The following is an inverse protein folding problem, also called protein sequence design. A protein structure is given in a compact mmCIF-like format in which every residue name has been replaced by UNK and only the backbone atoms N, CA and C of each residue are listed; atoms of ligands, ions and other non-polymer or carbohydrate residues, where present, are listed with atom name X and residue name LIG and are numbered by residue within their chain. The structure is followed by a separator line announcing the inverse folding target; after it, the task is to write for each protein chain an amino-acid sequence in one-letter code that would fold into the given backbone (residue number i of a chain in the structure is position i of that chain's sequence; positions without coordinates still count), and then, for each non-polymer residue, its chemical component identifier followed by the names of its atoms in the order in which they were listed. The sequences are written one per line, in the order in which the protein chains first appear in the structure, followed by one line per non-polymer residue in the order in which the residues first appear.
data_IF_666525797818
#
_entry.id   IF_666525797818
#
_cell.length_a   1.000
_cell.length_b   1.000
_cell.length_c   1.000
_cell.angle_alpha   90.00
_cell.angle_beta   90.00
_cell.angle_gamma   90.00
#
_symmetry.space_group_name_H-M   'P 1'
#
loop_
_entity.id
_entity.type
_entity.pdbx_description
1 polymer ?
#
# COMPACT_ATOMS: atom_id res chain seq x y z
N UNK A 1 -20.00 34.47 22.69
CA UNK A 1 -19.43 33.70 22.24
C UNK A 1 -18.08 33.52 22.93
N UNK A 2 -18.40 32.82 23.65
CA UNK A 2 -17.26 31.59 24.32
C UNK A 2 -16.21 31.52 24.10
N UNK A 3 -15.23 31.90 24.67
CA UNK A 3 -13.94 32.57 24.29
C UNK A 3 -13.11 31.32 25.10
N UNK A 4 -12.46 30.20 24.47
CA UNK A 4 -11.51 28.94 24.69
C UNK A 4 -10.35 29.55 24.77
N UNK A 5 -9.35 29.46 25.30
CA UNK A 5 -7.72 29.54 25.91
C UNK A 5 -7.13 28.28 25.08
N UNK A 6 -6.49 28.34 24.12
CA UNK A 6 -5.73 27.27 23.37
C UNK A 6 -5.32 26.10 24.25
N UNK A 7 -4.80 26.42 25.56
CA UNK A 7 -4.69 25.41 26.82
C UNK A 7 -5.63 24.47 26.90
N UNK A 8 -6.97 24.88 27.48
CA UNK A 8 -8.27 24.46 27.32
C UNK A 8 -8.82 23.67 26.42
N UNK A 9 -8.33 24.10 24.88
CA UNK A 9 -8.34 23.13 23.56
C UNK A 9 -7.29 22.35 23.56
N UNK A 10 -6.21 21.95 24.19
CA UNK A 10 -5.48 20.97 23.85
C UNK A 10 -5.87 20.09 24.81
N UNK A 11 -6.17 20.36 26.40
CA UNK A 11 -6.23 19.25 26.88
C UNK A 11 -7.57 19.18 26.85
N UNK A 12 -8.60 19.07 26.19
CA UNK A 12 -10.01 18.49 25.94
C UNK A 12 -9.23 17.80 24.84
N UNK A 13 -8.82 18.25 23.80
CA UNK A 13 -8.44 17.40 23.16
C UNK A 13 -7.44 16.09 23.64
N UNK A 14 -6.64 16.44 24.21
CA UNK A 14 -5.84 15.10 25.04
C UNK A 14 -6.94 14.26 25.98
N UNK A 15 -7.61 14.72 26.77
CA UNK A 15 -8.76 13.75 27.33
C UNK A 15 -9.65 13.19 26.84
N UNK A 16 -10.13 13.92 25.39
CA UNK A 16 -10.87 12.87 24.46
C UNK A 16 -9.91 12.00 24.19
N UNK A 17 -8.60 11.83 23.55
CA UNK A 17 -8.17 10.86 22.76
C UNK A 17 -7.73 9.91 24.16
N UNK A 18 -7.48 10.06 25.01
CA UNK A 18 -7.44 8.94 26.15
C UNK A 18 -8.82 7.98 26.63
N UNK A 19 -10.02 8.25 26.24
CA UNK A 19 -11.20 7.93 26.40
C UNK A 19 -11.32 7.25 25.19
N UNK A 20 -11.05 7.32 24.06
CA UNK A 20 -11.36 6.96 22.86
C UNK A 20 -10.24 5.96 22.56
N UNK A 21 -9.00 5.86 23.71
CA UNK A 21 -8.15 4.79 22.94
C UNK A 21 -8.69 3.10 23.49
N UNK A 22 -9.73 2.74 23.80
CA UNK A 22 -10.03 1.34 23.98
C UNK A 22 -10.60 0.93 22.80
N UNK A 23 -11.52 1.89 22.12
CA UNK A 23 -11.71 1.67 20.85
C UNK A 23 -10.58 2.04 19.44
N UNK A 24 -9.66 2.62 20.22
CA UNK A 24 -8.71 3.28 19.12
C UNK A 24 -7.69 1.26 19.13
N UNK A 25 -7.66 0.78 20.34
CA UNK A 25 -7.14 -0.58 20.22
C UNK A 25 -8.19 -1.62 19.47
N UNK A 26 -9.16 -1.88 20.08
CA UNK A 26 -10.07 -2.72 19.53
C UNK A 26 -10.13 -2.77 18.31
N UNK A 27 -10.32 -1.14 17.34
CA UNK A 27 -10.11 -1.08 15.86
C UNK A 27 -8.83 -1.49 15.41
N UNK A 28 -7.39 -1.53 15.81
CA UNK A 28 -6.22 -2.09 15.48
C UNK A 28 -6.42 -3.94 15.35
N UNK A 29 -6.88 -4.25 16.72
CA UNK A 29 -7.01 -5.83 16.70
C UNK A 29 -8.29 -6.15 15.54
N UNK A 30 -9.13 -5.53 15.56
CA UNK A 30 -10.02 -6.11 14.71
C UNK A 30 -9.48 -6.12 12.83
N UNK A 31 -8.58 -4.82 12.50
CA UNK A 31 -8.14 -4.82 11.25
C UNK A 31 -7.10 -5.92 11.40
N UNK A 32 -6.28 -6.13 12.16
CA UNK A 32 -5.00 -7.41 12.09
C UNK A 32 -5.30 -8.46 12.38
N UNK A 33 -6.74 -8.72 12.40
CA UNK A 33 -7.56 -10.06 12.64
C UNK A 33 -7.76 -10.67 11.04
N UNK A 34 -7.34 -9.76 10.24
CA UNK A 34 -7.75 -9.96 8.68
C UNK A 34 -6.43 -10.98 8.21
N UNK A 35 -6.54 -11.79 7.45
CA UNK A 35 -5.74 -13.02 6.31
C UNK A 35 -5.13 -11.90 5.50
N UNK A 36 -5.39 -10.96 5.09
CA UNK A 36 -5.10 -9.87 4.27
C UNK A 36 -5.49 -8.58 4.73
N UNK A 37 -4.16 -7.69 5.00
CA UNK A 37 -4.23 -6.13 5.16
C UNK A 37 -3.26 -5.74 3.78
N UNK A 38 -4.00 -4.40 3.98
CA UNK A 38 -3.17 -3.54 2.96
C UNK A 38 -2.78 -2.52 3.66
N UNK A 39 -0.91 -2.22 3.52
CA UNK A 39 -0.63 -0.99 4.59
C UNK A 39 0.02 -0.09 3.43
N UNK A 40 0.09 1.35 3.83
CA UNK A 40 0.60 2.74 2.81
C UNK A 40 1.24 3.62 3.91
N UNK A 41 1.48 4.27 3.83
CA UNK A 41 2.12 5.47 4.21
C UNK A 41 2.31 6.84 3.83
N UNK A 42 1.62 7.72 4.48
CA UNK A 42 1.55 9.02 3.98
C UNK A 42 2.45 9.86 4.63
N UNK A 43 3.23 11.27 4.22
CA UNK A 43 4.15 12.28 4.75
C UNK A 43 3.43 13.51 5.45
N UNK A 44 3.18 13.48 6.58
CA UNK A 44 2.71 14.98 7.29
C UNK A 44 3.44 16.07 7.80
N UNK A 45 2.96 17.02 7.63
CA UNK A 45 3.94 17.86 7.92
C UNK A 45 3.53 18.63 9.72
N UNK A 46 4.69 18.54 10.37
CA UNK A 46 4.21 18.32 12.11
C UNK A 46 4.61 19.63 12.53
N UNK A 47 4.42 21.06 13.29
CA UNK A 47 4.95 22.21 13.48
C UNK A 47 6.13 21.51 14.83
N UNK A 48 7.38 22.30 14.38
CA UNK A 48 8.59 22.26 15.71
C UNK A 48 8.83 23.72 15.97
N UNK A 49 8.26 24.08 17.31
CA UNK A 49 8.22 25.10 17.69
C UNK A 49 10.02 25.36 18.07
N UNK A 50 10.45 26.43 17.79
CA UNK A 50 11.85 26.97 18.29
C UNK A 50 12.46 26.47 17.04
N UNK A 51 12.15 25.58 15.72
CA UNK A 51 13.22 25.04 14.82
C UNK A 51 12.87 25.89 13.37
N UNK A 52 12.07 27.17 13.06
CA UNK A 52 11.85 27.80 12.32
C UNK A 52 11.43 26.45 10.79
N UNK A 53 11.27 25.54 11.10
CA UNK A 53 11.02 24.36 9.65
C UNK A 53 10.03 23.11 10.72
N UNK A 54 9.68 23.03 9.76
CA UNK A 54 8.36 21.31 9.96
C UNK A 54 8.94 20.46 10.14
N UNK A 55 8.44 19.44 10.68
CA UNK A 55 9.38 18.38 10.93
C UNK A 55 8.34 17.59 9.85
N UNK A 56 8.83 16.10 9.13
CA UNK A 56 7.95 15.66 8.34
C UNK A 56 8.01 14.35 8.66
N UNK A 57 6.64 14.27 9.77
CA UNK A 57 6.17 12.79 10.55
C UNK A 57 5.25 11.51 9.06
N UNK A 58 5.35 10.92 9.33
CA UNK A 58 4.43 9.86 9.45
C UNK A 58 3.33 9.39 9.38
N UNK A 59 1.85 9.23 8.47
CA UNK A 59 0.49 8.84 9.13
C UNK A 59 0.63 7.12 8.10
N UNK A 60 0.90 6.06 9.15
CA UNK A 60 0.76 4.89 8.68
C UNK A 60 -1.03 4.13 8.58
N UNK A 61 -1.15 3.71 7.37
CA UNK A 61 -2.61 3.48 7.25
C UNK A 61 -2.49 1.85 7.14
N UNK A 62 -3.42 0.79 7.46
CA UNK A 62 -3.56 -0.11 7.49
C UNK A 62 -4.80 -0.58 7.46
N UNK A 63 -5.60 -0.98 6.23
CA UNK A 63 -7.44 -1.10 5.67
C UNK A 63 -7.11 -2.73 5.62
N UNK A 64 -8.51 -3.32 6.31
CA UNK A 64 -8.61 -4.52 6.08
C UNK A 64 -9.83 -4.08 5.41
N UNK A 65 -10.22 -4.61 3.97
CA UNK A 65 -11.30 -4.83 3.06
C UNK A 65 -11.09 -5.93 2.32
N UNK A 66 -12.10 -6.65 2.47
CA UNK A 66 -12.02 -8.22 1.65
C UNK A 66 -13.89 -8.11 0.88
N UNK A 67 -14.41 -6.95 1.24
CA UNK A 67 -15.59 -7.13 0.10
C UNK A 67 -15.43 -7.85 -1.20
N UNK A 68 -14.57 -7.15 -1.91
CA UNK A 68 -13.98 -7.81 -3.51
C UNK A 68 -14.12 -9.30 -3.56
N UNK A 69 -13.44 -9.87 -2.17
CA UNK A 69 -13.16 -11.59 -1.89
C UNK A 69 -14.76 -11.95 -1.49
N UNK A 70 -16.01 -11.59 -1.97
CA UNK A 70 -17.37 -11.63 -1.55
C UNK A 70 -17.23 -11.78 0.39
N UNK A 71 -16.49 -11.01 1.36
CA UNK A 71 -16.52 -10.84 2.42
C UNK A 71 -18.20 -10.08 2.69
N UNK A 72 -18.28 -10.36 3.68
CA UNK A 72 -20.23 -10.06 4.74
C UNK A 72 -19.12 -8.84 5.72
N UNK A 73 -18.01 -9.33 6.24
CA UNK A 73 -17.35 -8.45 7.36
C UNK A 73 -17.01 -7.24 6.77
N UNK A 74 -17.20 -5.94 8.09
CA UNK A 74 -17.03 -4.85 7.58
C UNK A 74 -15.96 -4.12 7.12
N UNK A 75 -15.69 -3.71 6.20
CA UNK A 75 -14.38 -3.24 5.71
C UNK A 75 -13.60 -2.05 7.16
N UNK A 76 -12.31 -1.91 7.67
CA UNK A 76 -12.07 -0.56 8.16
C UNK A 76 -10.29 -0.47 8.19
N UNK A 77 -10.32 1.07 9.12
CA UNK A 77 -8.98 1.47 8.72
C UNK A 77 -8.58 1.82 10.03
N UNK A 78 -7.18 1.29 9.93
CA UNK A 78 -6.37 1.50 11.36
C UNK A 78 -5.25 2.73 10.82
N UNK A 79 -4.98 3.73 11.72
CA UNK A 79 -4.33 5.13 11.26
C UNK A 79 -3.22 4.98 12.81
N UNK A 80 -1.69 4.98 12.58
CA UNK A 80 -0.69 5.38 13.53
C UNK A 80 0.13 6.38 12.83
N UNK A 81 0.54 7.22 13.97
CA UNK A 81 1.53 8.39 13.67
C UNK A 81 3.29 7.68 14.18
N UNK A 82 3.96 8.29 13.25
CA UNK A 82 5.62 8.36 13.75
C UNK A 82 6.02 9.44 12.91
N UNK A 83 7.67 10.02 13.89
CA UNK A 83 7.79 11.31 13.71
C UNK A 83 8.64 11.08 12.81
N UNK A 84 8.91 9.81 11.92
CA UNK A 84 9.76 9.57 11.07
C UNK A 84 9.18 8.42 10.33
N UNK A 85 10.36 7.89 8.87
CA UNK A 85 9.69 6.80 8.25
C UNK A 85 10.44 5.25 8.45
N UNK A 86 10.97 5.27 9.96
CA UNK A 86 11.68 4.31 9.92
C UNK A 86 11.13 2.71 9.97
N UNK A 87 12.05 1.55 9.69
CA UNK A 87 11.06 0.43 9.76
C UNK A 87 10.63 -0.53 11.05
N UNK A 88 11.17 0.40 12.01
CA UNK A 88 10.43 0.12 13.47
C UNK A 88 9.94 0.67 13.63
N UNK A 89 9.04 1.32 13.31
CA UNK A 89 7.59 1.64 13.11
C UNK A 89 6.30 0.56 12.58
N UNK A 90 6.58 0.61 11.14
CA UNK A 90 5.42 -0.59 10.70
C UNK A 90 5.90 -2.07 11.61
N UNK A 91 7.10 -2.37 12.11
CA UNK A 91 7.88 -3.22 12.59
C UNK A 91 6.71 -3.54 13.64
N UNK A 92 6.91 -2.48 14.78
CA UNK A 92 6.18 -2.55 15.91
C UNK A 92 4.33 -3.00 15.78
N UNK A 93 4.00 -1.75 14.80
CA UNK A 93 2.27 -1.95 14.71
C UNK A 93 1.72 -3.32 14.23
N UNK A 94 2.72 -4.38 13.31
CA UNK A 94 2.57 -5.40 12.86
C UNK A 94 3.06 -6.65 13.50
N UNK A 95 3.64 -6.16 14.98
CA UNK A 95 4.24 -7.04 15.43
C UNK A 95 4.01 -8.74 15.97
N UNK A 96 2.58 -9.02 15.93
CA UNK A 96 1.54 -9.69 16.15
C UNK A 96 0.66 -10.46 15.15
N UNK A 97 1.11 -9.52 13.79
CA UNK A 97 0.33 -10.14 12.21
C UNK A 97 0.54 -10.96 11.78
N UNK A 98 0.28 -12.16 11.10
CA UNK A 98 -0.07 -13.08 10.80
C UNK A 98 -0.90 -12.96 9.58
N UNK A 99 -0.22 -13.20 8.19
CA UNK A 99 -1.05 -13.02 7.18
C UNK A 99 -0.64 -12.36 5.61
N UNK A 100 -1.20 -12.00 5.00
CA UNK A 100 -0.64 -11.32 3.84
C UNK A 100 -1.09 -9.82 4.17
N UNK A 101 0.65 -9.25 3.68
CA UNK A 101 1.01 -7.68 3.88
C UNK A 101 1.19 -7.11 2.21
N UNK A 102 -0.09 -6.40 1.78
CA UNK A 102 -0.82 -5.62 0.48
C UNK A 102 0.62 -4.89 0.73
N UNK A 103 1.56 -3.93 -0.11
CA UNK A 103 2.25 -3.03 0.70
C UNK A 103 3.09 -2.16 -0.67
N UNK A 104 3.60 -1.01 -0.49
CA UNK A 104 4.35 -0.70 -1.55
C UNK A 104 5.54 -1.43 -1.42
N UNK A 105 6.49 -1.45 -2.42
CA UNK A 105 8.23 -1.76 -1.73
C UNK A 105 8.77 -1.09 -0.91
N UNK A 106 8.39 -0.72 0.50
CA UNK A 106 9.26 0.15 1.29
C UNK A 106 9.99 -1.04 2.10
N UNK A 107 11.05 -0.91 2.33
CA UNK A 107 12.40 -2.15 2.65
C UNK A 107 12.31 -1.97 4.52
N UNK A 108 11.10 -0.80 4.96
CA UNK A 108 10.44 -1.39 6.27
C UNK A 108 9.79 -2.65 6.70
N UNK A 109 9.20 -2.85 5.67
CA UNK A 109 8.56 -4.43 5.58
C UNK A 109 9.19 -5.72 5.90
N UNK A 110 10.75 -5.59 5.27
CA UNK A 110 11.38 -7.24 5.27
C UNK A 110 11.74 -7.49 6.46
N UNK A 111 12.14 -7.09 6.92
CA UNK A 111 11.52 -7.97 8.57
C UNK A 111 10.88 -8.93 8.73
N UNK A 112 9.73 -7.91 8.52
CA UNK A 112 8.46 -8.84 9.14
C UNK A 112 8.09 -10.08 8.16
N UNK A 113 8.99 -10.11 6.77
CA UNK A 113 8.45 -11.29 5.52
C UNK A 113 9.84 -12.41 5.93
N UNK A 114 10.95 -11.73 6.60
CA UNK A 114 11.78 -12.91 6.84
C UNK A 114 11.63 -13.76 8.08
N UNK A 115 10.73 -13.07 9.05
CA UNK A 115 9.55 -14.13 9.98
C UNK A 115 9.07 -15.29 9.57
N UNK A 116 8.47 -15.22 7.99
CA UNK A 116 7.63 -16.16 7.66
C UNK A 116 6.78 -15.73 7.83
N UNK A 117 6.08 -15.18 8.90
CA UNK A 117 4.68 -14.84 9.31
C UNK A 117 4.13 -14.03 8.49
N UNK A 118 4.60 -13.28 7.87
CA UNK A 118 3.98 -12.03 7.12
C UNK A 118 4.48 -12.64 5.49
N UNK A 119 3.45 -12.86 4.75
CA UNK A 119 3.83 -12.61 3.14
C UNK A 119 3.41 -11.83 2.67
N UNK A 120 4.39 -11.31 1.92
CA UNK A 120 4.33 -10.06 0.93
C UNK A 120 3.86 -10.46 -0.07
N UNK A 121 2.82 -9.22 -0.42
CA UNK A 121 2.01 -9.18 -1.37
C UNK A 121 2.40 -7.94 -2.08
N UNK A 122 2.93 -7.49 -3.61
CA UNK A 122 3.29 -6.23 -4.51
C UNK A 122 1.95 -5.86 -4.73
N UNK A 123 1.95 -4.51 -4.99
CA UNK A 123 0.81 -3.73 -4.95
C UNK A 123 0.85 -3.19 -6.58
N UNK A 124 -0.03 -4.35 -7.27
CA UNK A 124 0.24 -3.57 -8.67
C UNK A 124 -0.39 -2.20 -9.29
N UNK A 125 -0.96 -1.95 -8.05
CA UNK A 125 -1.47 -0.20 -8.64
C UNK A 125 -0.21 1.15 -8.22
N UNK A 126 0.55 0.54 -7.60
CA UNK A 126 2.02 1.07 -7.02
C UNK A 126 2.74 1.42 -8.45
N UNK A 127 2.94 0.13 -9.53
CA UNK A 127 4.03 -0.47 -10.06
C UNK A 127 3.07 0.78 -11.34
N UNK A 128 1.80 0.05 -11.34
CA UNK A 128 0.99 1.36 -12.22
C UNK A 128 1.10 2.84 -12.02
N UNK A 129 1.00 2.88 -11.23
CA UNK A 129 1.37 4.55 -10.73
C UNK A 129 2.22 5.17 -11.55
N UNK A 130 3.93 4.72 -10.93
CA UNK A 130 5.19 4.71 -11.40
C UNK A 130 5.22 5.35 -12.95
N UNK A 131 4.35 4.36 -13.98
CA UNK A 131 4.04 4.21 -15.19
C UNK A 131 3.35 5.54 -15.73
N UNK A 132 2.28 5.31 -14.77
CA UNK A 132 1.19 6.76 -15.49
C UNK A 132 1.44 8.26 -15.35
N UNK A 133 2.79 8.12 -14.40
CA UNK A 133 3.39 9.69 -13.59
C UNK A 133 4.25 10.22 -14.52
N UNK A 134 4.68 8.77 -15.37
CA UNK A 134 5.33 9.13 -17.09
C UNK A 134 4.38 8.94 -17.75
N UNK A 135 3.64 8.59 -17.69
CA UNK A 135 2.78 9.15 -19.37
C UNK A 135 1.98 10.52 -19.30
N UNK A 136 1.71 11.04 -17.92
CA UNK A 136 0.53 12.05 -17.95
C UNK A 136 2.01 13.47 -18.48
N UNK A 137 3.46 12.99 -17.91
CA UNK A 137 4.28 14.23 -18.34
C UNK A 137 4.91 13.78 -19.43
N UNK A 138 4.79 12.81 -20.07
CA UNK A 138 5.55 12.84 -21.84
C UNK A 138 5.02 11.38 -22.17
N UNK A 139 3.81 11.02 -22.82
CA UNK A 139 3.29 9.97 -23.31
C UNK A 139 4.37 9.69 -24.39
N UNK A 140 4.63 7.91 -24.34
CA UNK A 140 5.27 7.46 -25.50
C UNK A 140 4.53 6.07 -25.41
N UNK A 141 4.81 5.34 -26.97
CA UNK A 141 4.46 3.90 -27.35
C UNK A 141 4.57 3.59 -26.08
N UNK A 142 5.73 2.68 -25.72
CA UNK A 142 6.10 2.34 -24.18
C UNK A 142 5.00 2.64 -23.21
N UNK A 143 4.89 3.69 -22.46
CA UNK A 143 4.21 4.27 -21.53
C UNK A 143 2.61 3.70 -21.77
N UNK A 144 2.07 3.57 -22.51
CA UNK A 144 0.76 3.35 -23.66
C UNK A 144 0.58 1.94 -23.02
N UNK A 145 1.47 1.31 -24.15
CA UNK A 145 1.11 -0.23 -23.88
C UNK A 145 1.52 -0.93 -22.67
N UNK A 146 2.68 -0.47 -21.94
CA UNK A 146 2.57 -1.03 -20.78
C UNK A 146 1.12 -0.71 -19.44
N UNK A 147 0.73 0.41 -19.56
CA UNK A 147 -0.68 0.70 -19.35
C UNK A 147 -1.50 -0.29 -19.49
N UNK A 148 -1.87 -0.18 -20.94
CA UNK A 148 -2.80 -1.29 -21.52
C UNK A 148 -2.75 -2.70 -21.15
N UNK A 149 -1.32 -3.52 -21.11
CA UNK A 149 -1.39 -4.59 -20.50
C UNK A 149 -1.65 -4.93 -19.09
N UNK A 150 -1.74 -4.02 -18.50
CA UNK A 150 -1.95 -3.57 -16.61
C UNK A 150 -3.51 -3.63 -17.16
N UNK A 151 -3.99 -2.87 -17.59
CA UNK A 151 -5.59 -2.52 -17.60
C UNK A 151 -6.16 -4.21 -17.89
N UNK A 152 -5.73 -4.80 -18.72
CA UNK A 152 -6.41 -6.03 -19.35
C UNK A 152 -6.14 -7.08 -17.88
N UNK A 153 -5.53 -7.01 -16.51
CA UNK A 153 -5.37 -7.55 -15.57
C UNK A 153 -6.58 -7.25 -14.70
N UNK A 154 -7.05 -5.72 -15.09
CA UNK A 154 -7.74 -4.95 -13.93
C UNK A 154 -8.92 -5.25 -14.01
N UNK A 155 -8.99 -5.62 -15.42
CA UNK A 155 -10.63 -6.15 -16.11
C UNK A 155 -10.97 -7.64 -15.85
N UNK A 156 -9.78 -8.35 -15.84
CA UNK A 156 -10.08 -9.65 -15.47
C UNK A 156 -10.48 -9.68 -13.68
N UNK A 157 -9.82 -9.10 -12.72
CA UNK A 157 -10.22 -8.52 -11.59
C UNK A 157 -11.08 -7.69 -11.07
N UNK A 158 -11.73 -6.85 -12.87
CA UNK A 158 -13.54 -6.34 -12.36
C UNK A 158 -14.04 -7.49 -12.25
N UNK A 159 -13.97 -8.78 -13.66
CA UNK A 159 -15.43 -9.59 -14.06
C UNK A 159 -15.58 -10.48 -12.48
N UNK A 160 -14.30 -10.49 -11.58
CA UNK A 160 -14.58 -12.05 -10.84
C UNK A 160 -14.58 -10.85 -9.10
N UNK A 161 -14.75 -9.87 -9.65
CA UNK A 161 -15.23 -9.21 -8.16
C UNK A 161 -16.29 -10.11 -7.37
N UNK A 162 -15.77 -9.91 -6.17
CA UNK A 162 -17.15 -10.51 -4.99
C UNK A 162 -17.39 -11.70 -5.61
N UNK A 163 -16.85 -12.75 -6.48
CA UNK A 163 -16.95 -14.25 -6.86
C UNK A 163 -16.28 -15.07 -5.41
N UNK A 164 -16.36 -16.25 -5.79
CA UNK A 164 -15.80 -17.00 -4.27
C UNK A 164 -14.32 -17.46 -4.69
N UNK A 165 -13.46 -17.60 -3.67
CA UNK A 165 -12.21 -17.61 -3.55
C UNK A 165 -12.02 -18.69 -4.73
N UNK A 166 -12.33 -19.95 -4.89
CA UNK A 166 -12.01 -20.75 -5.62
C UNK A 166 -12.02 -20.54 -7.28
N UNK A 167 -13.32 -19.97 -7.19
CA UNK A 167 -13.72 -19.16 -8.89
C UNK A 167 -12.84 -17.68 -9.20
N UNK A 168 -12.73 -16.70 -8.71
CA UNK A 168 -11.33 -16.49 -8.63
C UNK A 168 -9.85 -16.64 -9.15
N UNK A 169 -9.41 -17.71 -7.99
CA UNK A 169 -8.51 -18.89 -8.17
C UNK A 169 -8.29 -19.60 -9.93
N UNK A 170 -9.59 -19.94 -10.14
CA UNK A 170 -9.60 -20.63 -11.15
C UNK A 170 -9.44 -19.55 -12.50
N UNK A 171 -9.79 -18.54 -12.34
CA UNK A 171 -10.24 -17.22 -13.25
C UNK A 171 -8.55 -16.84 -13.64
N UNK A 172 -7.76 -16.57 -12.10
CA UNK A 172 -6.83 -16.02 -12.32
C UNK A 172 -5.70 -16.97 -12.90
N UNK A 173 -5.36 -18.08 -12.68
CA UNK A 173 -4.54 -19.38 -13.47
C UNK A 173 -5.31 -19.29 -14.85
N UNK A 174 -6.41 -19.29 -15.43
CA UNK A 174 -6.42 -19.28 -16.58
C UNK A 174 -6.27 -18.48 -17.54
N UNK A 175 -6.49 -17.32 -16.94
CA UNK A 175 -6.34 -15.72 -18.08
C UNK A 175 -4.96 -14.78 -17.39
N UNK A 176 -5.48 -14.40 -15.76
CA UNK A 176 -4.05 -13.67 -15.50
C UNK A 176 -2.50 -14.20 -15.55
N UNK A 177 -2.61 -15.40 -15.46
CA UNK A 177 -0.86 -15.71 -15.38
C UNK A 177 -0.60 -15.76 -16.79
N UNK A 178 -0.94 -15.99 -17.45
CA UNK A 178 -0.66 -15.46 -19.41
C UNK A 178 -0.17 -14.11 -19.60
N UNK A 179 -1.12 -13.59 -19.45
CA UNK A 179 -1.15 -11.51 -19.06
C UNK A 179 0.24 -11.31 -18.39
N UNK A 180 0.39 -11.96 -17.42
CA UNK A 180 1.53 -11.42 -16.43
C UNK A 180 2.75 -11.91 -16.60
N UNK A 181 3.23 -12.99 -17.62
CA UNK A 181 3.94 -13.70 -18.12
C UNK A 181 4.28 -12.85 -19.35
N UNK A 182 3.26 -12.92 -20.09
CA UNK A 182 3.74 -11.64 -21.38
C UNK A 182 4.07 -10.38 -20.99
N UNK A 183 3.42 -9.72 -19.85
CA UNK A 183 3.93 -8.33 -18.94
C UNK A 183 5.19 -8.44 -19.10
N UNK A 184 5.51 -9.33 -18.29
CA UNK A 184 7.31 -9.83 -17.93
C UNK A 184 7.84 -9.95 -19.01
N UNK A 185 7.82 -10.36 -19.94
CA UNK A 185 8.96 -10.52 -20.87
C UNK A 185 8.88 -9.46 -21.62
N UNK A 186 7.54 -9.03 -22.29
CA UNK A 186 8.07 -7.91 -22.94
C UNK A 186 8.61 -6.36 -21.97
N UNK A 187 7.83 -6.44 -20.69
CA UNK A 187 9.16 -5.34 -19.58
C UNK A 187 10.71 -5.80 -19.89
N UNK A 188 10.98 -6.99 -19.88
CA UNK A 188 12.06 -6.83 -19.88
C UNK A 188 13.25 -6.82 -21.12
N UNK A 189 12.38 -7.21 -22.13
CA UNK A 189 12.32 -6.82 -23.86
C UNK A 189 12.41 -4.93 -23.71
N UNK A 190 11.52 -4.50 -23.26
CA UNK A 190 12.25 -3.20 -23.18
C UNK A 190 12.85 -2.09 -22.35
N UNK A 191 13.16 -3.14 -21.28
CA UNK A 191 14.29 -2.59 -20.36
C UNK A 191 15.51 -2.54 -21.18
N UNK A 192 15.60 -3.50 -22.09
CA UNK A 192 17.21 -3.89 -22.81
C UNK A 192 17.52 -2.68 -23.82
N UNK A 193 16.18 -2.04 -24.20
CA UNK A 193 16.42 -0.85 -24.94
C UNK A 193 16.68 0.45 -24.34
N UNK A 194 16.71 0.71 -23.21
CA UNK A 194 16.97 1.53 -22.18
C UNK A 194 18.25 2.02 -21.59
N UNK A 195 17.78 3.45 -21.33
CA UNK A 195 19.53 3.81 -20.75
C UNK A 195 18.98 3.25 -18.85
N UNK A 196 20.33 2.43 -18.51
CA UNK A 196 19.55 2.79 -17.02
C UNK A 196 19.60 4.01 -16.03
N UNK A 197 20.03 5.13 -16.35
CA UNK A 197 19.27 6.13 -16.32
C UNK A 197 18.00 6.94 -16.61
N UNK A 198 17.42 6.33 -17.14
CA UNK A 198 15.99 6.58 -18.16
C UNK A 198 14.91 6.34 -17.18
N UNK A 199 14.09 7.23 -16.46
CA UNK A 199 13.12 7.07 -15.75
C UNK A 199 12.24 6.12 -15.94
N UNK A 200 11.79 5.33 -17.03
CA UNK A 200 11.18 4.34 -17.41
C UNK A 200 11.93 2.92 -16.89
N UNK A 201 13.07 2.87 -17.10
CA UNK A 201 13.78 1.97 -16.65
C UNK A 201 14.14 1.33 -15.38
N UNK A 202 13.94 3.14 -14.41
CA UNK A 202 13.87 2.65 -13.18
C UNK A 202 12.16 2.09 -12.69
N UNK A 203 11.00 2.69 -13.20
CA UNK A 203 10.05 2.11 -13.43
C UNK A 203 9.80 0.48 -13.45
N UNK A 204 10.63 0.10 -14.47
CA UNK A 204 10.56 -0.77 -14.95
C UNK A 204 11.57 -1.65 -14.07
N UNK A 205 12.31 -1.68 -13.71
CA UNK A 205 13.57 -2.18 -12.63
C UNK A 205 12.70 -2.38 -11.30
N UNK A 206 11.91 -1.41 -10.76
CA UNK A 206 10.99 -1.84 -9.91
C UNK A 206 10.04 -2.66 -10.09
N UNK A 207 9.19 -2.89 -10.77
CA UNK A 207 8.65 -4.12 -11.39
C UNK A 207 9.02 -5.50 -11.08
N UNK A 208 10.12 -5.37 -11.68
CA UNK A 208 11.06 -6.64 -12.08
C UNK A 208 12.01 -7.68 -10.57
N UNK A 209 12.23 -6.46 -9.41
CA UNK A 209 12.82 -6.38 -8.53
C UNK A 209 11.32 -7.08 -7.72
N UNK A 210 10.21 -6.62 -7.31
CA UNK A 210 9.36 -6.80 -7.01
C UNK A 210 8.19 -8.15 -7.30
N UNK A 211 8.62 -8.86 -8.54
CA UNK A 211 7.89 -9.46 -9.49
C UNK A 211 7.35 -10.82 -8.67
N UNK A 212 7.93 -11.38 -8.12
CA UNK A 212 7.50 -12.42 -6.75
C UNK A 212 6.25 -12.20 -5.44
N UNK A 213 6.55 -11.01 -5.18
CA UNK A 213 5.55 -10.57 -4.11
C UNK A 213 4.59 -10.43 -4.24
#
# INVERSE_FOLDING_TARGET
GVELSRNTMVRRVSEMADKLRPLYIALNDYVLEAGKVHADDTPVKVLAPGNGKTKTGRLWVYVRDDRNAGSSLPAAVWFAYSADRKGEHPQLHLAKYQGVLQADAYAGYNVLYETGRVKEAGCLAHARRKIHDKDVRRPTEMTQEALRRIAELYDIEAEIRGSPAEERLAVRKARSVQLMQSLYDWIQLQRKTLSKHAEMAKAFDYILNHWNA
#
